data_IF_269528241135
#
_entry.id   IF_269528241135
#
_cell.length_a   1.000
_cell.length_b   1.000
_cell.length_c   1.000
_cell.angle_alpha   90.00
_cell.angle_beta   90.00
_cell.angle_gamma   90.00
#
_symmetry.space_group_name_H-M   'P 1'
#
loop_
_entity.id
_entity.type
_entity.pdbx_description
1 polymer ?
#
# COMPACT_ATOMS: atom_id res chain seq x y z
N UNK A 1 22.52 25.40 -7.79
CA UNK A 1 22.03 25.73 -9.57
C UNK A 1 21.73 24.97 -10.33
N UNK A 2 21.52 23.41 -10.07
CA UNK A 2 21.17 23.39 -11.35
C UNK A 2 19.41 22.45 -11.37
N UNK A 3 18.96 22.43 -10.19
CA UNK A 3 17.86 21.87 -10.03
C UNK A 3 16.52 23.16 -10.97
N UNK A 4 16.67 24.13 -10.77
CA UNK A 4 16.00 25.24 -11.69
C UNK A 4 15.82 25.36 -12.64
N UNK A 5 17.16 24.40 -13.39
CA UNK A 5 16.88 23.87 -14.73
C UNK A 5 16.73 22.89 -15.11
N UNK A 6 16.61 21.76 -14.61
CA UNK A 6 15.58 20.57 -14.52
C UNK A 6 14.24 20.95 -14.88
N UNK A 7 13.94 22.10 -13.61
CA UNK A 7 12.26 21.91 -13.89
C UNK A 7 11.71 22.78 -14.82
N UNK A 8 12.37 23.92 -14.94
CA UNK A 8 12.86 24.38 -16.57
C UNK A 8 12.56 23.83 -17.77
N UNK A 9 13.28 22.84 -17.96
CA UNK A 9 13.33 21.46 -18.94
C UNK A 9 12.08 20.91 -19.36
N UNK A 10 11.48 20.48 -18.42
CA UNK A 10 10.52 19.57 -18.04
C UNK A 10 8.97 20.57 -18.31
N UNK A 11 9.16 21.92 -17.99
CA UNK A 11 8.20 22.57 -17.97
C UNK A 11 8.01 23.42 -19.75
N UNK A 12 8.83 23.35 -20.19
CA UNK A 12 9.07 23.88 -21.42
C UNK A 12 8.91 23.27 -22.51
N UNK A 13 8.51 21.31 -22.26
CA UNK A 13 8.42 20.71 -23.02
C UNK A 13 6.64 20.20 -23.03
N UNK A 14 6.45 21.17 -21.54
CA UNK A 14 4.64 20.69 -21.07
C UNK A 14 4.07 22.10 -21.99
N UNK A 15 5.11 23.20 -22.55
CA UNK A 15 4.36 23.98 -23.25
C UNK A 15 4.39 23.83 -24.85
N UNK A 16 5.16 23.22 -25.51
CA UNK A 16 5.03 22.67 -26.67
C UNK A 16 3.90 21.70 -27.09
N UNK A 17 3.74 20.95 -26.36
CA UNK A 17 2.85 19.98 -26.30
C UNK A 17 1.24 20.86 -26.91
N UNK A 18 1.34 21.91 -26.61
CA UNK A 18 -0.45 22.70 -26.48
C UNK A 18 -0.66 23.26 -27.96
N UNK A 19 0.51 23.21 -28.86
CA UNK A 19 0.15 23.79 -30.22
C UNK A 19 -0.41 22.07 -31.18
N UNK A 20 -0.55 21.39 -30.60
CA UNK A 20 -0.92 20.23 -31.69
C UNK A 20 -1.77 19.69 -31.24
N UNK A 21 -2.70 20.18 -29.76
CA UNK A 21 -3.65 19.32 -29.25
C UNK A 21 -5.18 20.30 -29.58
N UNK A 22 -4.71 21.64 -29.84
CA UNK A 22 -5.62 22.60 -30.23
C UNK A 22 -6.61 22.31 -31.62
N UNK A 23 -6.57 20.82 -32.37
CA UNK A 23 -7.00 20.82 -33.82
C UNK A 23 -7.80 19.85 -33.71
N UNK A 24 -7.72 18.74 -32.23
CA UNK A 24 -8.51 17.45 -32.62
C UNK A 24 -9.91 17.29 -31.26
N UNK A 25 -9.92 18.94 -31.41
CA UNK A 25 -11.20 18.55 -29.79
C UNK A 25 -12.56 18.82 -30.29
N UNK A 26 -12.87 18.79 -31.42
CA UNK A 26 -13.88 19.28 -32.55
C UNK A 26 -15.01 17.53 -32.68
N UNK A 27 -13.93 16.33 -32.81
CA UNK A 27 -14.84 15.49 -33.37
C UNK A 27 -15.18 14.28 -32.51
N UNK A 28 -15.06 14.89 -30.78
CA UNK A 28 -15.39 13.32 -30.12
C UNK A 28 -16.57 13.72 -29.06
N UNK A 29 -17.09 14.75 -29.02
CA UNK A 29 -18.26 15.32 -27.82
C UNK A 29 -19.45 14.43 -28.95
N UNK A 30 -19.59 13.98 -29.99
CA UNK A 30 -21.01 13.42 -30.09
C UNK A 30 -21.48 11.88 -30.21
N UNK A 31 -20.96 10.89 -28.76
CA UNK A 31 -21.49 9.66 -28.47
C UNK A 31 -20.66 9.08 -27.56
N UNK A 32 -22.01 9.00 -26.68
CA UNK A 32 -22.40 8.62 -26.14
C UNK A 32 -23.51 9.23 -24.88
N UNK A 33 -24.61 8.92 -25.13
CA UNK A 33 -26.26 8.27 -24.64
C UNK A 33 -26.61 7.46 -24.71
N UNK A 34 -27.66 7.00 -24.43
CA UNK A 34 -27.87 5.63 -24.26
C UNK A 34 -27.79 4.23 -24.60
N UNK A 35 -28.06 3.14 -23.44
CA UNK A 35 -29.07 2.30 -22.69
C UNK A 35 -28.42 1.48 -21.96
N UNK A 36 -29.80 1.19 -21.12
CA UNK A 36 -29.88 0.47 -19.85
C UNK A 36 -30.15 -0.92 -20.13
N UNK A 37 -29.88 -1.85 -19.02
CA UNK A 37 -30.40 -2.85 -18.94
C UNK A 37 -29.98 -4.15 -19.09
N UNK A 38 -29.53 -5.07 -17.74
CA UNK A 38 -29.81 -6.71 -18.05
C UNK A 38 -29.39 -7.35 -16.80
N UNK A 39 -30.24 -8.07 -15.95
CA UNK A 39 -29.92 -8.84 -14.54
C UNK A 39 -29.93 -10.33 -15.52
N UNK A 40 -28.93 -11.01 -15.26
CA UNK A 40 -29.06 -12.78 -14.84
C UNK A 40 -28.48 -12.75 -13.72
N UNK A 41 -29.41 -14.18 -13.66
CA UNK A 41 -29.52 -14.87 -12.03
C UNK A 41 -28.17 -15.37 -11.94
N UNK A 42 -27.97 -16.37 -10.55
CA UNK A 42 -26.80 -16.67 -10.29
C UNK A 42 -26.81 -18.71 -10.30
N UNK A 43 -25.67 -19.13 -10.27
CA UNK A 43 -25.45 -20.20 -9.67
C UNK A 43 -24.90 -20.70 -8.68
N UNK A 44 -25.70 -21.19 -7.94
CA UNK A 44 -24.64 -21.42 -6.38
C UNK A 44 -23.56 -22.67 -7.08
N UNK A 45 -22.37 -22.28 -6.31
CA UNK A 45 -20.98 -23.44 -5.60
C UNK A 45 -20.86 -23.94 -4.80
N UNK A 46 -20.83 -25.21 -4.66
CA UNK A 46 -20.48 -25.99 -3.49
C UNK A 46 -19.22 -25.52 -2.57
N UNK A 47 -19.98 -25.85 -1.05
CA UNK A 47 -19.83 -25.42 0.37
C UNK A 47 -18.16 -25.96 0.15
N UNK A 48 -17.64 -25.24 1.00
CA UNK A 48 -16.43 -25.59 1.53
C UNK A 48 -16.67 -25.85 3.11
N UNK A 49 -15.52 -27.29 3.17
CA UNK A 49 -16.22 -27.90 4.67
C UNK A 49 -15.87 -27.39 5.64
N UNK A 50 -16.42 -27.18 7.17
CA UNK A 50 -15.96 -26.65 8.07
C UNK A 50 -15.52 -27.30 9.33
N UNK A 51 -14.06 -26.78 8.94
CA UNK A 51 -13.36 -27.79 10.57
C UNK A 51 -11.90 -27.19 10.89
N UNK A 52 -12.70 -26.31 11.66
CA UNK A 52 -11.54 -25.45 12.83
C UNK A 52 -12.41 -25.31 13.95
N UNK A 53 -11.86 -25.93 15.19
CA UNK A 53 -12.30 -25.92 15.92
C UNK A 53 -11.72 -24.59 16.62
N UNK A 54 -11.79 -23.63 16.29
CA UNK A 54 -11.53 -22.41 17.01
C UNK A 54 -12.68 -21.49 17.57
N UNK A 55 -13.08 -21.31 18.90
CA UNK A 55 -14.00 -20.84 19.29
C UNK A 55 -14.35 -19.67 18.42
N UNK A 56 -16.16 -19.55 18.47
CA UNK A 56 -16.50 -18.58 17.91
C UNK A 56 -15.86 -16.92 18.22
N UNK A 57 -15.07 -16.79 17.24
CA UNK A 57 -14.78 -14.69 17.26
C UNK A 57 -16.08 -14.28 17.45
N UNK A 58 -16.37 -13.62 18.78
CA UNK A 58 -17.28 -12.30 19.41
C UNK A 58 -17.34 -11.28 18.33
N UNK A 59 -18.01 -10.78 17.37
CA UNK A 59 -17.75 -10.27 16.70
C UNK A 59 -18.39 -8.54 17.53
N UNK A 60 -18.05 -7.56 17.67
CA UNK A 60 -18.90 -6.49 17.50
C UNK A 60 -19.20 -5.54 16.58
N UNK A 61 -20.78 -4.92 17.04
CA UNK A 61 -21.38 -4.21 15.95
C UNK A 61 -20.85 -2.88 15.50
N UNK A 62 -20.65 -2.14 17.59
CA UNK A 62 -20.76 -0.74 17.58
C UNK A 62 -19.09 -0.49 17.29
N UNK A 63 -19.18 0.77 16.64
CA UNK A 63 -17.50 1.12 16.65
C UNK A 63 -16.90 1.65 18.14
N UNK A 64 -15.81 1.28 18.34
CA UNK A 64 -14.86 1.69 19.43
C UNK A 64 -13.83 1.40 18.91
N UNK A 65 -12.64 2.01 19.69
CA UNK A 65 -11.60 2.01 20.06
C UNK A 65 -11.26 0.99 21.28
N UNK A 66 -10.50 -0.02 20.94
CA UNK A 66 -9.93 -1.06 21.79
C UNK A 66 -9.16 -0.56 22.73
N UNK A 67 -9.14 -0.72 24.28
CA UNK A 67 -8.44 0.30 25.39
C UNK A 67 -6.43 -0.50 24.97
N UNK A 68 -6.07 -0.93 24.10
CA UNK A 68 -4.69 -1.17 24.29
C UNK A 68 -4.32 -0.57 22.87
N UNK A 69 -5.72 -0.29 22.03
CA UNK A 69 -5.23 0.76 20.86
C UNK A 69 -5.05 2.07 20.73
N UNK A 70 -4.41 2.80 19.85
CA UNK A 70 -4.11 4.10 19.97
C UNK A 70 -4.62 4.60 18.15
N UNK A 71 -5.58 5.69 18.18
CA UNK A 71 -5.55 6.28 16.52
C UNK A 71 -5.18 7.44 16.38
N UNK A 72 -4.55 7.36 15.17
CA UNK A 72 -3.75 8.87 14.88
C UNK A 72 -3.78 9.30 13.50
N UNK A 73 -3.79 10.43 13.44
CA UNK A 73 -4.24 11.39 12.08
C UNK A 73 -2.89 12.05 11.52
N UNK A 74 -2.40 11.95 10.91
CA UNK A 74 -1.48 12.54 10.44
C UNK A 74 -1.59 13.16 8.93
N UNK A 75 -1.48 14.29 9.05
CA UNK A 75 -1.98 15.28 7.92
C UNK A 75 -0.95 15.82 6.46
N UNK A 76 -1.13 16.53 5.59
CA UNK A 76 0.08 16.56 4.63
C UNK A 76 -0.56 17.95 3.95
N UNK A 77 -2.69 17.50 4.08
CA UNK A 77 -2.85 18.58 3.41
C UNK A 77 -2.67 20.45 2.95
N UNK A 78 -2.13 20.41 4.44
CA UNK A 78 -1.49 21.68 4.56
C UNK A 78 0.05 21.80 3.71
N UNK A 79 0.75 21.10 3.22
CA UNK A 79 2.16 20.98 2.96
C UNK A 79 1.85 21.85 1.36
N UNK A 80 2.55 22.08 0.66
CA UNK A 80 2.75 22.30 -0.53
C UNK A 80 4.09 21.20 -1.12
N UNK A 81 4.53 21.95 -2.17
CA UNK A 81 5.53 20.36 -2.99
C UNK A 81 6.81 20.71 -2.39
N UNK A 82 6.80 21.52 -1.35
CA UNK A 82 8.43 21.89 -1.05
C UNK A 82 8.90 20.73 0.00
N UNK A 83 9.37 19.83 -0.35
CA UNK A 83 9.62 18.81 0.29
C UNK A 83 10.69 18.87 1.86
N UNK A 84 11.50 19.76 1.13
CA UNK A 84 11.88 20.60 2.68
C UNK A 84 11.62 21.29 3.87
N UNK A 85 10.31 21.47 3.65
CA UNK A 85 9.37 21.88 5.28
C UNK A 85 8.46 21.13 5.73
N UNK A 86 8.96 19.68 5.84
CA UNK A 86 8.26 18.59 6.09
C UNK A 86 7.68 18.87 7.53
N UNK A 87 6.17 19.34 8.12
CA UNK A 87 5.84 19.75 9.18
C UNK A 87 4.30 19.59 9.35
N UNK A 88 4.04 17.88 8.73
CA UNK A 88 2.55 17.36 9.58
C UNK A 88 1.98 17.85 9.95
N UNK A 89 0.39 17.77 10.39
CA UNK A 89 -0.55 18.02 11.47
C UNK A 89 -0.91 16.52 11.79
N UNK A 90 -0.65 16.67 13.12
CA UNK A 90 -1.01 15.75 14.34
C UNK A 90 -1.60 15.30 15.15
N UNK A 91 -2.72 14.86 15.03
CA UNK A 91 -3.71 14.20 16.26
C UNK A 91 -4.20 12.70 16.66
N UNK A 92 -4.82 13.13 17.99
CA UNK A 92 -4.41 11.56 18.05
C UNK A 92 -6.15 11.49 18.49
N UNK A 93 -6.59 10.70 18.12
CA UNK A 93 -8.57 10.02 18.62
C UNK A 93 -8.27 9.87 20.31
N UNK A 94 -9.52 10.51 20.75
CA UNK A 94 -9.32 9.96 22.00
C UNK A 94 -11.09 10.56 22.74
N UNK A 95 -11.69 9.33 23.27
CA UNK A 95 -12.66 9.51 24.06
C UNK A 95 -13.50 10.25 22.78
N UNK A 96 -13.65 9.80 21.55
CA UNK A 96 -14.64 10.20 20.43
C UNK A 96 -14.30 11.65 19.49
N UNK A 97 -12.90 12.43 19.68
CA UNK A 97 -12.85 13.30 19.35
C UNK A 97 -11.35 13.56 19.08
N UNK A 98 -10.77 14.10 17.44
CA UNK A 98 -9.46 14.60 17.22
C UNK A 98 -8.81 15.62 18.17
N UNK A 99 -7.74 15.42 18.74
CA UNK A 99 -6.71 16.14 19.74
C UNK A 99 -5.65 16.27 19.12
N UNK A 100 -5.26 17.61 19.09
CA UNK A 100 -4.01 18.11 18.54
C UNK A 100 -3.03 17.70 19.69
N UNK A 101 -1.72 17.26 18.86
CA UNK A 101 -0.75 16.71 19.24
C UNK A 101 0.43 16.94 18.01
N UNK A 102 1.85 16.32 18.38
CA UNK A 102 2.93 17.02 18.12
C UNK A 102 3.66 15.50 17.57
N UNK A 103 4.64 15.74 16.55
CA UNK A 103 5.67 14.75 15.69
C UNK A 103 6.24 13.97 16.78
N UNK A 104 7.15 14.66 17.65
CA UNK A 104 7.30 14.10 19.07
C UNK A 104 6.87 13.39 20.45
N UNK A 105 5.41 13.90 20.37
CA UNK A 105 4.32 13.03 21.32
C UNK A 105 4.22 11.61 20.38
N UNK A 106 3.74 11.54 18.64
CA UNK A 106 3.82 10.60 18.25
C UNK A 106 5.25 9.82 18.41
N UNK A 107 6.15 10.34 17.87
CA UNK A 107 7.16 9.32 18.03
C UNK A 107 7.89 8.96 19.50
N UNK A 108 7.17 9.72 20.46
CA UNK A 108 7.47 9.18 22.08
C UNK A 108 6.82 7.79 22.07
N UNK A 109 5.58 7.96 21.43
CA UNK A 109 5.06 6.12 21.87
C UNK A 109 5.60 5.13 20.72
N UNK A 110 6.89 5.14 20.22
CA UNK A 110 7.57 4.19 19.36
C UNK A 110 7.69 2.80 20.24
N UNK A 111 7.97 2.93 21.44
CA UNK A 111 8.25 1.94 22.42
C UNK A 111 7.36 1.75 23.20
N UNK A 112 6.17 1.84 23.57
CA UNK A 112 4.66 1.77 24.09
C UNK A 112 4.84 -0.09 24.45
N UNK A 113 5.16 -0.40 25.13
CA UNK A 113 4.20 -1.84 25.43
C UNK A 113 2.60 -2.11 26.20
N UNK A 114 1.90 -2.39 25.84
CA UNK A 114 1.11 -3.21 26.16
C UNK A 114 0.53 -4.01 26.89
N UNK A 115 -0.50 -4.26 27.69
CA UNK A 115 -1.22 -5.83 27.71
C UNK A 115 -1.96 -6.40 27.16
N UNK A 116 -1.57 -7.48 26.65
CA UNK A 116 -2.81 -8.33 25.89
C UNK A 116 -3.81 -8.54 26.48
N UNK A 117 -5.09 -8.33 26.31
CA UNK A 117 -5.88 -9.18 27.15
C UNK A 117 -6.54 -9.98 27.20
N UNK A 118 -6.08 -10.85 26.11
CA UNK A 118 -6.32 -12.48 26.32
C UNK A 118 -5.14 -13.05 26.66
N UNK A 119 -3.37 -12.31 26.69
CA UNK A 119 -2.50 -13.27 27.46
C UNK A 119 -2.03 -13.21 28.84
N UNK A 120 -2.66 -11.53 28.75
CA UNK A 120 -2.05 -11.09 30.27
C UNK A 120 -0.70 -10.33 30.24
N UNK A 121 0.25 -10.21 28.78
CA UNK A 121 1.32 -10.02 28.44
C UNK A 121 1.72 -9.13 28.63
N UNK A 122 2.73 -8.50 28.59
CA UNK A 122 3.54 -6.88 27.81
C UNK A 122 3.61 -7.31 26.70
N UNK A 123 2.79 -6.78 25.41
CA UNK A 123 3.40 -6.65 24.02
C UNK A 123 3.76 -5.62 23.35
N UNK A 124 4.51 -5.64 22.79
CA UNK A 124 4.62 -4.41 21.50
C UNK A 124 3.77 -4.11 20.75
N UNK A 125 3.47 -3.11 20.10
CA UNK A 125 2.41 -2.88 19.43
C UNK A 125 2.56 -2.50 17.89
N UNK A 126 1.93 -3.02 17.44
CA UNK A 126 2.26 -2.92 15.78
C UNK A 126 1.74 -1.45 15.52
N UNK A 127 2.45 -0.67 14.35
CA UNK A 127 2.19 0.34 13.59
C UNK A 127 1.25 0.27 12.04
N UNK A 128 0.40 0.34 12.36
CA UNK A 128 -0.50 0.23 11.29
C UNK A 128 -0.82 1.59 10.12
N UNK A 129 -0.10 1.40 9.26
CA UNK A 129 -1.04 2.94 8.12
C UNK A 129 -1.76 2.52 7.13
N UNK A 130 -2.90 3.60 7.55
CA UNK A 130 -3.42 3.64 6.35
C UNK A 130 -3.33 4.44 4.97
N UNK A 131 -3.41 4.41 3.90
CA UNK A 131 -3.07 5.45 3.19
C UNK A 131 -3.97 5.47 2.08
N UNK A 132 -5.20 6.15 2.11
CA UNK A 132 -6.52 6.67 1.45
C UNK A 132 -5.78 6.74 -0.33
N UNK A 133 -7.23 6.58 -1.21
CA UNK A 133 -6.69 7.09 -2.75
C UNK A 133 -7.11 8.59 -3.20
N UNK A 134 -7.64 8.82 -4.43
CA UNK A 134 -7.73 9.84 -5.19
C UNK A 134 -9.27 10.12 -4.52
N UNK A 135 -9.85 11.65 -4.40
CA UNK A 135 -11.01 12.15 -3.96
C UNK A 135 -11.62 12.24 -3.15
N UNK A 136 -10.70 11.92 -2.12
CA UNK A 136 -11.04 12.58 -0.34
C UNK A 136 -10.87 13.21 0.06
N UNK A 137 -11.98 13.92 1.01
CA UNK A 137 -11.53 15.24 1.62
C UNK A 137 -11.15 14.64 2.91
N UNK A 138 -11.05 16.31 3.97
CA UNK A 138 -10.47 15.58 4.87
C UNK A 138 -11.15 14.91 6.09
N UNK A 139 -12.85 15.17 5.95
CA UNK A 139 -13.19 14.62 6.70
C UNK A 139 -13.63 12.89 6.50
N UNK A 140 -13.58 13.03 5.12
CA UNK A 140 -14.14 11.92 4.40
C UNK A 140 -12.77 10.89 4.65
N UNK A 141 -11.72 11.37 4.70
CA UNK A 141 -10.18 10.47 5.20
C UNK A 141 -9.94 10.18 6.34
N UNK A 142 -10.95 10.93 7.28
CA UNK A 142 -10.67 10.56 9.11
C UNK A 142 -11.57 9.39 9.16
N UNK A 143 -12.89 9.88 9.14
CA UNK A 143 -14.06 8.77 8.78
C UNK A 143 -14.07 7.51 8.48
N UNK A 144 -13.31 7.44 7.14
CA UNK A 144 -13.32 6.53 6.59
C UNK A 144 -11.89 5.66 7.15
N UNK A 145 -10.67 6.25 7.69
CA UNK A 145 -9.87 5.94 8.28
C UNK A 145 -10.21 4.97 9.77
N UNK A 146 -11.06 5.41 10.51
CA UNK A 146 -11.79 5.02 11.74
C UNK A 146 -12.78 3.93 10.73
N UNK A 147 -13.41 3.65 10.47
CA UNK A 147 -13.93 2.80 9.30
C UNK A 147 -13.18 1.46 8.92
N UNK A 148 -12.13 1.89 8.61
CA UNK A 148 -10.68 0.78 8.13
C UNK A 148 -10.28 0.73 9.61
N UNK A 149 -10.07 1.27 10.57
CA UNK A 149 -9.26 0.58 11.46
C UNK A 149 -10.34 -0.29 12.23
N UNK A 150 -11.93 -0.05 12.25
CA UNK A 150 -13.08 -0.86 12.82
C UNK A 150 -12.90 -2.44 12.02
N UNK A 151 -13.31 -2.65 11.14
CA UNK A 151 -12.89 -3.57 9.88
C UNK A 151 -11.76 -4.45 10.54
N UNK A 152 -10.18 -3.73 10.03
CA UNK A 152 -9.23 -4.09 10.21
C UNK A 152 -8.72 -5.06 11.78
N UNK A 153 -9.01 -4.49 12.52
CA UNK A 153 -8.32 -4.65 14.03
C UNK A 153 -10.03 -4.47 14.70
N UNK A 154 -10.85 -3.33 15.02
CA UNK A 154 -11.64 -2.91 16.48
C UNK A 154 -12.85 -3.74 16.49
N UNK A 155 -13.60 -4.90 15.11
CA UNK A 155 -14.38 -5.91 15.07
C UNK A 155 -14.15 -7.10 15.92
N UNK A 156 -12.38 -7.03 16.26
CA UNK A 156 -11.92 -8.68 16.79
C UNK A 156 -11.40 -8.51 18.36
N UNK A 157 -11.31 -9.64 19.18
CA UNK A 157 -10.68 -9.01 20.19
C UNK A 157 -9.18 -9.69 19.52
N UNK A 158 -9.24 -10.73 19.25
CA UNK A 158 -8.39 -11.81 18.85
C UNK A 158 -6.86 -10.80 17.54
N UNK A 159 -6.74 -9.47 17.32
CA UNK A 159 -6.00 -8.58 16.45
C UNK A 159 -4.96 -8.19 17.44
N UNK A 160 -3.69 -8.26 17.76
CA UNK A 160 -2.87 -8.06 17.87
C UNK A 160 -2.75 -6.37 18.47
N UNK A 161 -2.85 -5.60 19.55
CA UNK A 161 -2.93 -4.49 19.48
C UNK A 161 -2.24 -3.82 18.59
N UNK A 162 -2.70 -2.67 18.29
CA UNK A 162 -2.18 -1.67 17.15
C UNK A 162 -1.91 -0.01 17.49
N UNK A 163 -1.08 0.50 17.04
CA UNK A 163 -1.44 1.96 17.03
C UNK A 163 -2.00 2.30 15.19
N UNK A 164 -2.59 2.77 15.09
CA UNK A 164 -3.41 3.01 13.84
C UNK A 164 -3.30 4.13 13.51
N UNK A 165 -2.74 4.37 12.18
CA UNK A 165 -2.03 6.09 11.57
C UNK A 165 -2.69 6.42 10.26
N UNK A 166 -3.75 7.04 10.09
CA UNK A 166 -4.04 7.07 9.18
C UNK A 166 -3.88 8.44 8.47
N UNK A 167 -2.86 8.25 7.22
CA UNK A 167 -2.06 8.91 6.78
C UNK A 167 -3.33 10.03 5.53
N UNK A 168 -3.22 10.94 6.03
CA UNK A 168 -4.57 12.07 5.01
C UNK A 168 -3.67 13.17 4.56
N UNK A 169 -4.09 12.92 2.83
CA UNK A 169 -3.21 14.26 1.77
C UNK A 169 -4.49 14.90 0.89
N UNK A 170 -3.52 15.77 0.46
CA UNK A 170 -4.86 16.87 -0.29
C UNK A 170 -5.56 16.25 -1.28
N UNK A 171 -6.02 14.91 -1.53
CA UNK A 171 -7.17 14.20 -2.76
C UNK A 171 -8.12 14.74 -2.88
N UNK A 172 -8.79 15.83 -2.36
CA UNK A 172 -9.99 16.15 -2.56
C UNK A 172 -10.06 17.33 -4.14
N UNK A 173 -10.92 16.31 -4.55
CA UNK A 173 -11.33 16.31 -6.23
C UNK A 173 -11.20 18.11 -6.82
N UNK A 174 -10.53 18.16 -8.08
CA UNK A 174 -10.44 19.46 -8.65
C UNK A 174 -11.28 18.93 -9.99
N UNK A 175 -11.63 20.42 -10.63
CA UNK A 175 -12.23 20.57 -11.82
C UNK A 175 -11.01 19.88 -12.59
N UNK A 176 -12.08 19.17 -13.92
CA UNK A 176 -11.99 18.28 -15.09
C UNK A 176 -10.68 16.82 -14.75
N UNK A 177 -11.13 16.03 -15.07
CA UNK A 177 -11.10 14.63 -14.56
C UNK A 177 -9.73 13.88 -15.34
N UNK A 178 -9.01 14.34 -16.39
CA UNK A 178 -8.09 14.07 -16.25
C UNK A 178 -7.21 15.39 -15.69
N UNK A 179 -7.12 16.10 -15.28
CA UNK A 179 -6.41 17.55 -14.07
C UNK A 179 -6.91 16.63 -13.26
N UNK A 180 -7.83 16.32 -12.98
CA UNK A 180 -7.91 15.78 -11.27
C UNK A 180 -6.79 15.10 -11.13
N UNK A 181 -6.85 13.48 -12.19
CA UNK A 181 -6.61 12.17 -11.83
C UNK A 181 -4.45 13.09 -11.73
N UNK A 182 -4.41 13.31 -13.03
CA UNK A 182 -2.99 14.06 -13.03
C UNK A 182 -2.30 14.26 -11.89
N UNK A 183 -2.93 15.87 -11.74
CA UNK A 183 -2.53 16.66 -10.98
C UNK A 183 -2.42 15.23 -9.10
N UNK A 184 -2.98 14.44 -8.97
CA UNK A 184 -3.09 13.31 -7.83
C UNK A 184 -2.01 12.61 -8.14
N UNK A 185 -1.53 11.99 -9.17
CA UNK A 185 -0.32 11.20 -9.46
C UNK A 185 0.75 12.10 -8.95
N UNK A 186 0.88 13.23 -9.35
CA UNK A 186 2.09 14.09 -9.52
C UNK A 186 2.25 14.39 -7.57
N UNK A 187 1.17 14.60 -7.25
CA UNK A 187 0.95 14.67 -5.47
C UNK A 187 1.61 13.86 -4.76
N UNK A 188 0.77 12.73 -5.33
CA UNK A 188 1.39 11.37 -4.87
C UNK A 188 3.03 11.15 -4.62
N UNK A 189 3.70 11.52 -5.61
CA UNK A 189 5.06 11.84 -5.43
C UNK A 189 5.59 12.42 -4.65
N UNK A 190 4.71 13.88 -4.15
CA UNK A 190 5.25 14.29 -2.92
C UNK A 190 4.96 13.77 -1.60
N UNK A 191 3.87 13.23 -1.90
CA UNK A 191 3.54 12.36 -0.51
C UNK A 191 3.66 11.39 -0.44
N UNK A 192 4.63 10.61 -1.24
CA UNK A 192 5.92 9.27 -1.22
C UNK A 192 6.99 10.03 -0.14
N UNK A 193 7.23 10.89 -0.34
CA UNK A 193 8.85 11.51 0.01
C UNK A 193 8.16 11.87 1.70
N UNK A 194 6.95 12.82 2.13
CA UNK A 194 6.81 13.16 3.17
C UNK A 194 6.33 11.91 3.93
N UNK A 195 5.56 10.84 3.54
CA UNK A 195 5.21 9.42 4.00
C UNK A 195 6.61 8.52 4.21
N UNK A 196 7.75 8.52 3.46
CA UNK A 196 9.06 7.81 3.60
C UNK A 196 10.18 8.47 4.55
N UNK A 197 9.82 10.19 4.80
CA UNK A 197 11.05 11.00 5.83
C UNK A 197 9.98 10.50 7.43
N UNK A 198 8.53 10.56 7.55
CA UNK A 198 7.69 10.35 8.23
C UNK A 198 8.21 8.73 9.11
N UNK A 199 8.07 7.91 7.83
CA UNK A 199 8.69 6.38 8.56
C UNK A 199 9.62 6.42 9.08
N UNK A 200 11.02 7.10 7.96
CA UNK A 200 12.46 6.91 8.34
C UNK A 200 12.76 7.78 9.81
N UNK A 201 11.74 8.53 10.27
CA UNK A 201 12.36 9.41 11.49
C UNK A 201 11.62 8.26 12.53
N UNK A 202 10.83 6.92 12.32
CA UNK A 202 10.34 6.06 13.26
C UNK A 202 11.91 5.23 14.00
N UNK A 203 11.59 4.82 15.15
CA UNK A 203 12.24 3.76 15.81
C UNK A 203 12.28 2.45 15.25
N UNK A 204 13.69 2.02 14.81
CA UNK A 204 13.56 1.30 13.98
C UNK A 204 13.02 -0.36 15.05
N UNK A 205 12.59 -0.66 15.66
CA UNK A 205 11.88 -1.50 16.64
C UNK A 205 10.46 -1.56 16.00
N UNK A 206 9.99 -0.46 15.39
CA UNK A 206 8.34 -0.58 14.90
C UNK A 206 8.31 -1.77 14.37
N UNK A 207 7.00 -1.76 14.27
CA UNK A 207 6.92 -3.58 13.22
C UNK A 207 5.76 -2.67 12.70
N UNK A 208 5.99 -2.01 11.11
CA UNK A 208 5.12 -1.17 10.54
C UNK A 208 3.78 -2.19 9.30
N UNK A 209 2.96 -2.23 9.43
CA UNK A 209 1.93 -2.16 9.00
C UNK A 209 1.20 -1.53 7.66
N UNK A 210 2.23 -1.47 6.64
CA UNK A 210 1.69 -0.49 5.65
C UNK A 210 0.23 -0.92 4.86
N UNK A 211 -0.82 0.03 4.29
CA UNK A 211 -2.18 -0.13 3.33
C UNK A 211 -1.98 0.74 3.02
N UNK A 212 -2.01 0.99 1.49
CA UNK A 212 -2.15 1.73 0.19
C UNK A 212 -3.46 1.62 -0.72
N UNK A 213 -4.18 2.21 -0.76
CA UNK A 213 -4.94 1.79 -1.30
C UNK A 213 -5.30 2.89 -3.10
N UNK A 214 -5.62 2.57 -4.03
CA UNK A 214 -5.26 3.43 -5.37
C UNK A 214 -3.97 4.15 -5.59
N UNK A 215 -4.12 5.61 -5.69
CA UNK A 215 -2.90 6.48 -5.38
C UNK A 215 -2.07 6.27 -4.00
N UNK A 216 -3.00 5.67 -2.69
CA UNK A 216 -2.01 5.92 -1.76
C UNK A 216 -1.47 4.20 -2.01
N UNK A 217 -1.36 3.52 -3.01
CA UNK A 217 -0.36 2.65 -3.11
C UNK A 217 0.90 2.99 -3.46
N UNK A 218 0.34 3.85 -4.42
CA UNK A 218 1.67 4.95 -5.22
C UNK A 218 2.42 5.62 -4.06
N UNK A 219 1.91 6.10 -3.04
CA UNK A 219 2.57 6.71 -2.21
C UNK A 219 3.46 5.85 -1.02
N UNK A 220 2.79 4.82 -0.90
CA UNK A 220 3.29 3.71 0.18
C UNK A 220 4.75 3.25 -0.67
N UNK A 221 4.33 2.67 -1.62
CA UNK A 221 5.80 2.40 -2.53
C UNK A 221 6.96 3.11 -2.82
N UNK A 222 6.53 4.62 -3.21
CA UNK A 222 7.78 5.22 -3.01
C UNK A 222 8.15 5.82 -1.42
N UNK A 223 7.70 5.79 -0.77
CA UNK A 223 7.94 5.89 0.79
C UNK A 223 8.68 4.66 0.99
N UNK A 224 8.13 3.29 0.62
CA UNK A 224 9.23 1.59 0.94
C UNK A 224 10.53 2.04 0.26
N UNK A 225 10.19 3.06 -1.39
CA UNK A 225 11.55 2.56 -1.80
C UNK A 225 12.62 3.51 -1.15
N UNK A 226 12.11 4.64 -0.79
CA UNK A 226 13.02 5.83 0.45
C UNK A 226 13.39 5.04 1.47
N UNK A 227 13.11 4.29 2.51
CA UNK A 227 13.12 3.00 3.33
C UNK A 227 13.85 2.19 2.88
N UNK A 228 13.71 1.84 2.07
CA UNK A 228 15.05 0.44 0.89
C UNK A 228 16.31 1.33 0.61
N UNK A 229 16.48 2.58 1.08
CA UNK A 229 17.72 3.33 0.41
C UNK A 229 17.87 4.33 -0.56
N UNK A 230 16.31 3.87 -1.24
CA UNK A 230 16.16 4.55 -2.58
C UNK A 230 16.28 6.12 -2.73
N UNK A 231 17.17 6.88 -4.14
CA UNK A 231 16.52 8.65 -4.06
C UNK A 231 14.99 9.08 -4.62
N UNK A 232 14.03 9.51 -3.63
CA UNK A 232 12.88 10.17 -4.43
C UNK A 232 12.34 11.69 -4.30
N UNK A 233 12.61 11.89 -5.25
CA UNK A 233 12.28 13.63 -5.27
C UNK A 233 13.84 14.34 -4.85
N UNK A 234 14.90 13.48 -5.18
CA UNK A 234 15.90 14.07 -5.12
C UNK A 234 16.33 14.22 -3.26
N UNK A 235 15.85 13.38 -2.84
CA UNK A 235 15.97 13.05 -1.02
C UNK A 235 16.68 11.90 -0.74
N UNK A 236 17.22 11.41 0.22
CA UNK A 236 18.00 10.00 -0.03
C UNK A 236 17.72 10.41 2.11
N UNK A 237 16.82 8.98 2.71
CA UNK A 237 17.12 9.04 4.24
C UNK A 237 18.55 8.43 4.66
N UNK A 238 18.87 9.23 5.84
CA UNK A 238 20.30 9.14 6.57
C UNK A 238 20.43 7.52 6.68
N UNK A 239 21.14 7.27 6.41
CA UNK A 239 21.92 5.47 6.66
C UNK A 239 21.48 4.90 7.76
N UNK A 240 20.91 4.23 8.10
CA UNK A 240 20.23 3.46 9.35
C UNK A 240 19.12 2.54 9.48
N UNK A 241 19.69 1.65 10.31
CA UNK A 241 18.61 0.76 10.41
C UNK A 241 17.17 1.41 10.53
N UNK A 242 16.19 0.78 10.08
CA UNK A 242 14.74 0.99 9.47
C UNK A 242 13.87 -0.05 10.04
N UNK A 243 12.45 0.65 10.45
CA UNK A 243 11.43 -0.39 11.12
C UNK A 243 11.22 -1.34 10.38
N UNK A 244 10.87 -2.64 11.12
CA UNK A 244 10.61 -3.61 10.04
C UNK A 244 9.32 -3.64 9.27
N UNK A 245 8.87 -3.68 7.74
CA UNK A 245 7.70 -3.95 7.23
C UNK A 245 7.06 -4.92 6.78
N UNK A 246 5.82 -4.71 6.86
CA UNK A 246 4.99 -5.72 6.05
C UNK A 246 3.85 -4.63 4.94
N UNK A 247 3.43 -4.81 4.12
CA UNK A 247 2.53 -4.36 3.10
C UNK A 247 1.62 -5.06 2.34
N UNK A 248 0.49 -4.41 2.45
CA UNK A 248 -0.85 -4.11 1.64
C UNK A 248 -1.03 -3.20 0.53
N UNK A 249 -1.28 -3.62 -0.44
CA UNK A 249 -0.99 -2.78 -1.87
C UNK A 249 -2.95 -2.98 -2.21
N UNK A 250 -4.01 -2.15 -2.12
CA UNK A 250 -5.41 -2.65 -2.94
C UNK A 250 -5.09 -1.94 -3.64
N UNK A 251 -5.57 -2.52 -4.68
CA UNK A 251 -5.92 -1.82 -6.52
C UNK A 251 -4.97 -0.71 -6.64
N UNK A 252 -3.31 -0.72 -6.39
CA UNK A 252 -2.56 0.35 -6.28
C UNK A 252 -2.36 1.10 -7.98
N UNK A 253 -2.76 2.41 -7.63
CA UNK A 253 -2.98 3.50 -9.08
C UNK A 253 -1.14 3.99 -9.42
N UNK A 254 -0.67 2.46 -9.61
CA UNK A 254 0.62 2.72 -10.04
C UNK A 254 1.22 1.72 -10.88
N UNK A 255 2.35 2.40 -11.65
CA UNK A 255 2.52 1.83 -13.02
C UNK A 255 2.89 0.40 -12.38
N UNK A 256 2.76 -0.76 -13.32
CA UNK A 256 2.95 -1.99 -12.99
C UNK A 256 4.58 -2.14 -12.83
N UNK A 257 5.25 -2.09 -13.44
CA UNK A 257 7.05 -2.01 -13.37
C UNK A 257 7.63 -1.16 -12.64
N UNK A 258 6.92 0.06 -11.99
CA UNK A 258 8.11 0.37 -10.92
C UNK A 258 8.31 0.44 -9.81
N UNK A 259 8.07 -0.84 -9.02
CA UNK A 259 8.31 -1.78 -8.31
C UNK A 259 9.94 -2.67 -8.71
N UNK A 260 10.14 -2.76 -9.70
CA UNK A 260 11.09 -3.80 -10.43
C UNK A 260 12.34 -3.67 -10.23
N UNK A 261 13.98 -3.81 -10.32
CA UNK A 261 15.05 -3.60 -9.78
C UNK A 261 15.56 -2.15 -10.59
N UNK A 262 15.91 -1.00 -10.61
CA UNK A 262 16.12 -0.03 -11.59
C UNK A 262 15.01 0.62 -11.86
N UNK A 263 13.65 0.49 -11.56
CA UNK A 263 13.04 1.17 -12.22
C UNK A 263 12.44 2.53 -10.87
N UNK A 264 11.66 3.37 -11.11
CA UNK A 264 11.10 4.10 -9.99
C UNK A 264 11.32 3.95 -8.61
N UNK A 265 10.57 2.81 -8.20
CA UNK A 265 10.60 2.68 -7.05
C UNK A 265 10.89 0.95 -6.96
N UNK A 266 12.28 0.70 -7.43
CA UNK A 266 12.71 -0.53 -7.65
C UNK A 266 13.34 -0.99 -6.22
N UNK A 267 14.02 0.13 -5.24
CA UNK A 267 14.08 -0.44 -3.81
C UNK A 267 12.90 -0.52 -2.39
N UNK A 268 11.76 -0.78 -3.11
CA UNK A 268 10.83 -0.51 -2.03
C UNK A 268 10.56 -2.36 -1.78
N UNK A 269 10.36 -2.95 -2.56
CA UNK A 269 10.08 -4.50 -2.39
C UNK A 269 11.44 -4.88 -1.36
N UNK A 270 12.75 -5.07 -1.17
CA UNK A 270 13.40 -5.07 -0.23
C UNK A 270 13.38 -4.90 0.59
N UNK A 271 12.63 -3.42 0.70
CA UNK A 271 12.40 -2.99 2.46
C UNK A 271 11.80 -3.03 3.41
N UNK A 272 10.84 -4.44 2.75
CA UNK A 272 9.73 -4.79 3.65
C UNK A 272 10.15 -6.57 3.49
N UNK A 273 9.69 -7.07 4.30
CA UNK A 273 9.50 -8.61 4.50
C UNK A 273 8.54 -9.34 4.01
N UNK A 274 7.38 -9.03 3.21
CA UNK A 274 6.25 -9.22 2.78
C UNK A 274 5.21 -8.35 2.09
N UNK A 275 4.96 -8.50 1.07
CA UNK A 275 3.90 -7.57 0.18
C UNK A 275 2.85 -8.47 -0.18
N UNK A 276 1.53 -8.36 -0.15
CA UNK A 276 0.40 -8.48 -1.02
C UNK A 276 -0.36 -7.38 -1.29
N UNK A 277 -0.12 -7.74 -3.14
CA UNK A 277 -0.92 -7.15 -4.20
C UNK A 277 -2.30 -7.64 -4.29
N UNK A 278 -3.46 -6.67 -3.84
CA UNK A 278 -4.52 -7.21 -4.60
C UNK A 278 -5.19 -6.20 -6.07
N UNK A 279 -5.25 -7.05 -6.99
CA UNK A 279 -5.39 -6.56 -7.87
C UNK A 279 -6.63 -7.31 -8.58
N UNK A 280 -7.58 -5.96 -9.62
CA UNK A 280 -8.72 -6.10 -9.76
C UNK A 280 -8.60 -5.51 -11.74
N UNK A 281 -9.04 -6.87 -12.42
CA UNK A 281 -8.65 -6.46 -14.04
C UNK A 281 -10.27 -6.10 -14.98
N UNK A 282 -11.08 -6.17 -13.74
CA UNK A 282 -12.49 -5.57 -13.93
C UNK A 282 -12.89 -4.18 -13.31
N UNK A 283 -11.76 -3.78 -12.80
CA UNK A 283 -11.61 -2.13 -12.14
C UNK A 283 -12.07 -1.23 -13.64
N UNK A 284 -12.74 -0.42 -13.89
CA UNK A 284 -13.40 0.53 -14.94
C UNK A 284 -12.31 1.48 -14.39
N UNK A 285 -11.53 2.17 -13.72
CA UNK A 285 -11.09 3.13 -13.66
C UNK A 285 -9.48 3.20 -13.95
N UNK A 286 -9.05 1.50 -13.23
CA UNK A 286 -7.64 1.32 -13.85
C UNK A 286 -7.53 0.83 -15.00
N UNK A 287 -8.71 0.17 -15.64
CA UNK A 287 -8.33 0.23 -17.19
C UNK A 287 -7.83 1.32 -18.01
N UNK A 288 -8.97 2.40 -17.70
CA UNK A 288 -7.95 3.63 -17.99
C UNK A 288 -6.47 4.10 -17.95
N UNK A 289 -6.09 3.77 -16.70
CA UNK A 289 -4.66 4.03 -16.44
C UNK A 289 -3.68 4.88 -17.19
N UNK A 290 -3.71 3.81 -18.35
CA UNK A 290 -2.51 4.40 -19.72
C UNK A 290 -2.53 5.90 -20.41
N UNK A 291 -4.11 5.96 -20.11
CA UNK A 291 -4.35 7.50 -20.49
C UNK A 291 -3.78 8.50 -19.71
N UNK A 292 -3.10 8.15 -18.50
CA UNK A 292 -2.69 9.40 -17.25
C UNK A 292 -1.64 9.60 -17.80
N UNK A 293 -0.55 8.90 -18.66
CA UNK A 293 1.14 9.68 -18.93
C UNK A 293 0.98 8.90 -20.63
N UNK A 294 0.71 10.44 -21.60
CA UNK A 294 0.74 9.65 -22.87
C UNK A 294 2.07 9.14 -23.61
N UNK A 295 3.59 9.52 -22.25
CA UNK A 295 4.88 8.95 -22.46
C UNK A 295 4.99 7.61 -22.79
N UNK A 296 4.27 7.12 -21.19
CA UNK A 296 4.45 5.61 -20.69
C UNK A 296 2.80 5.46 -20.64
N UNK A 297 2.50 4.10 -21.82
CA UNK A 297 0.63 3.24 -21.93
C UNK A 297 1.02 2.31 -20.61
N UNK A 298 1.97 2.37 -19.72
CA UNK A 298 2.30 1.22 -18.72
C UNK A 298 0.58 1.44 -18.08
N UNK A 299 0.38 0.28 -17.75
CA UNK A 299 -1.06 -0.56 -17.04
C UNK A 299 -0.73 -0.15 -15.35
N UNK A 300 -1.93 0.01 -14.84
CA UNK A 300 -1.78 0.20 -13.34
C UNK A 300 -1.18 -1.38 -13.09
N UNK A 301 -0.52 -1.13 -12.02
CA UNK A 301 -0.49 -2.26 -11.07
C UNK A 301 -1.37 -2.99 -10.01
N UNK A 302 -2.25 -2.39 -9.72
CA UNK A 302 -3.97 -2.28 -9.45
C UNK A 302 -4.78 -3.20 -10.61
N UNK A 303 -4.34 -2.84 -11.72
CA UNK A 303 -5.49 -3.88 -12.38
C UNK A 303 -4.67 -5.24 -13.08
N UNK A 304 -3.38 -4.82 -13.59
CA UNK A 304 -2.92 -5.89 -14.38
C UNK A 304 -2.05 -6.87 -13.26
N UNK A 305 -1.51 -6.67 -12.18
CA UNK A 305 -0.59 -7.11 -11.39
C UNK A 305 0.50 -6.25 -12.06
N UNK A 306 1.56 -6.81 -10.95
CA UNK A 306 3.17 -6.87 -11.09
C UNK A 306 3.69 -6.81 -12.45
N UNK A 307 4.17 -6.69 -13.50
CA UNK A 307 4.42 -6.69 -14.95
C UNK A 307 5.98 -7.15 -14.76
N UNK A 308 6.03 -8.22 -15.53
CA UNK A 308 7.46 -8.80 -15.52
C UNK A 308 7.87 -9.30 -13.99
N UNK A 309 6.75 -9.68 -13.67
CA UNK A 309 7.08 -10.47 -11.98
C UNK A 309 8.00 -11.51 -12.06
N UNK A 310 8.60 -12.53 -13.06
CA UNK A 310 9.48 -13.31 -13.34
C UNK A 310 10.69 -12.82 -13.36
N UNK A 311 10.96 -11.74 -13.29
CA UNK A 311 12.39 -11.10 -13.89
C UNK A 311 12.68 -10.34 -12.10
N UNK A 312 12.12 -10.64 -11.56
CA UNK A 312 12.29 -10.47 -10.18
C UNK A 312 13.29 -11.18 -9.21
N UNK A 313 14.54 -10.91 -8.50
CA UNK A 313 15.35 -12.02 -8.20
C UNK A 313 14.31 -12.70 -6.78
N UNK A 314 15.24 -13.77 -6.93
CA UNK A 314 14.57 -14.93 -6.36
C UNK A 314 14.23 -14.52 -4.66
N UNK A 315 14.73 -13.81 -4.10
CA UNK A 315 14.80 -12.80 -2.38
C UNK A 315 13.41 -11.94 -2.47
N UNK A 316 13.48 -11.46 -4.13
CA UNK A 316 12.47 -10.31 -3.95
C UNK A 316 11.07 -11.18 -4.31
N UNK A 317 10.65 -12.22 -5.55
CA UNK A 317 9.44 -12.94 -5.73
C UNK A 317 9.37 -13.45 -4.48
N UNK A 318 10.02 -14.13 -3.35
CA UNK A 318 9.51 -14.77 -2.31
C UNK A 318 9.07 -13.96 -1.42
N UNK A 319 8.91 -12.79 -1.44
CA UNK A 319 8.20 -11.38 -0.49
C UNK A 319 6.81 -11.21 -1.34
N UNK A 320 6.80 -11.58 -2.24
CA UNK A 320 5.67 -10.96 -3.22
C UNK A 320 4.49 -11.68 -3.39
N UNK A 321 3.37 -11.06 -2.85
CA UNK A 321 2.07 -12.16 -3.55
C UNK A 321 1.37 -11.31 -3.95
N UNK A 322 0.57 -11.69 -5.22
CA UNK A 322 -0.64 -11.34 -5.68
C UNK A 322 -1.67 -11.94 -5.69
N UNK A 323 -2.84 -11.65 -5.37
CA UNK A 323 -4.72 -12.17 -5.27
C UNK A 323 -5.37 -10.79 -6.29
N UNK A 324 -6.24 -11.79 -7.27
CA UNK A 324 -7.21 -11.35 -8.11
C UNK A 324 -8.41 -10.85 -7.20
N UNK A 325 -8.81 -9.79 -6.92
CA UNK A 325 -10.50 -9.52 -6.74
C UNK A 325 -11.37 -9.65 -7.16
N UNK A 326 -11.52 -9.95 -8.71
CA UNK A 326 -12.11 -9.40 -9.89
C UNK A 326 -13.61 -10.07 -9.29
N UNK A 327 -13.63 -11.01 -8.35
CA UNK A 327 -14.74 -11.64 -8.67
C UNK A 327 -15.71 -11.31 -7.56
N UNK A 328 -15.09 -10.41 -5.93
CA UNK A 328 -15.20 -9.80 -5.16
C UNK A 328 -15.71 -8.63 -5.36
N UNK A 329 -14.81 -7.76 -5.79
CA UNK A 329 -15.39 -6.40 -6.14
C UNK A 329 -16.19 -6.18 -7.63
N UNK A 330 -16.22 -6.77 -8.83
CA UNK A 330 -16.55 -6.31 -9.80
C UNK A 330 -15.65 -5.31 -10.26
N UNK A 331 -16.31 -4.06 -11.09
CA UNK A 331 -15.97 -3.16 -12.08
C UNK A 331 -15.38 -1.92 -11.02
N UNK A 332 -15.96 -1.70 -10.04
CA UNK A 332 -15.88 -1.07 -8.72
C UNK A 332 -14.50 -0.13 -8.28
N UNK A 333 -14.24 1.03 -8.87
CA UNK A 333 -13.03 1.02 -7.98
C UNK A 333 -13.17 1.91 -7.03
N UNK A 334 -13.87 1.56 -5.93
CA UNK A 334 -14.87 2.16 -4.81
C UNK A 334 -14.12 1.42 -3.38
N UNK A 335 -13.17 1.99 -2.90
CA UNK A 335 -12.53 1.66 -1.42
C UNK A 335 -13.84 0.91 -0.47
N UNK A 336 -14.71 1.09 -0.21
CA UNK A 336 -15.83 0.70 0.42
C UNK A 336 -16.27 -0.76 0.71
N UNK A 337 -15.92 -1.20 -1.31
CA UNK A 337 -16.58 -2.87 -1.10
C UNK A 337 -15.00 -3.73 -0.76
N UNK A 338 -13.94 -2.88 -0.73
CA UNK A 338 -12.93 -3.50 -0.40
C UNK A 338 -12.55 -3.93 1.09
N UNK A 339 -12.75 -3.29 1.97
CA UNK A 339 -13.27 -3.13 3.87
C UNK A 339 -14.45 -4.05 3.93
N UNK A 340 -15.34 -3.17 3.00
CA UNK A 340 -17.08 -4.47 3.43
C UNK A 340 -17.00 -5.65 2.94
N UNK A 341 -15.75 -6.51 2.18
CA UNK A 341 -15.44 -7.61 1.56
C UNK A 341 -14.28 -8.38 2.99
N UNK A 342 -15.41 -9.16 3.73
CA UNK A 342 -14.98 -9.79 4.88
C UNK A 342 -13.62 -11.04 4.70
N UNK A 343 -13.75 -11.38 3.14
CA UNK A 343 -12.27 -11.63 2.65
C UNK A 343 -11.48 -11.18 2.39
N UNK A 344 -11.28 -10.16 1.86
CA UNK A 344 -10.30 -8.88 1.58
C UNK A 344 -9.61 -8.69 2.76
N UNK A 345 -10.50 -8.09 3.94
CA UNK A 345 -10.19 -7.91 5.27
C UNK A 345 -9.25 -9.36 5.89
N UNK A 346 -9.82 -9.92 5.64
CA UNK A 346 -9.14 -11.40 6.54
C UNK A 346 -7.92 -11.75 6.01
N UNK A 347 -7.62 -11.73 4.76
CA UNK A 347 -6.49 -11.78 3.99
C UNK A 347 -5.35 -10.97 4.03
N UNK A 348 -5.98 -9.40 4.25
CA UNK A 348 -5.18 -8.37 4.68
C UNK A 348 -4.57 -8.24 6.26
N UNK A 349 -5.61 -8.87 6.92
CA UNK A 349 -5.10 -9.22 8.45
C UNK A 349 -4.17 -9.80 8.27
N UNK A 350 -4.48 -11.37 8.11
CA UNK A 350 -3.74 -12.23 7.62
C UNK A 350 -2.04 -12.53 7.70
N UNK A 351 -1.91 -11.60 6.25
CA UNK A 351 -0.73 -11.01 5.99
C UNK A 351 0.16 -10.15 6.95
N UNK A 352 -0.35 -9.29 7.15
CA UNK A 352 0.13 -7.94 7.84
C UNK A 352 0.06 -8.94 9.72
N UNK A 353 -0.84 -9.44 10.03
CA UNK A 353 -0.43 -9.99 11.71
C UNK A 353 0.23 -11.46 11.64
N UNK A 354 0.80 -11.88 10.41
CA UNK A 354 1.23 -13.33 10.26
C UNK A 354 2.40 -13.67 11.35
N UNK A 355 2.64 -14.32 12.36
CA UNK A 355 3.73 -14.32 12.98
C UNK A 355 4.91 -14.09 12.16
N UNK A 356 5.96 -13.86 13.14
CA UNK A 356 7.67 -13.75 12.39
C UNK A 356 8.29 -15.20 12.17
N UNK A 357 7.32 -15.78 13.06
CA UNK A 357 8.36 -16.94 13.20
C UNK A 357 8.21 -17.96 11.94
N UNK A 358 6.91 -17.97 11.27
CA UNK A 358 7.15 -19.29 10.31
C UNK A 358 7.49 -18.80 8.84
N UNK A 359 8.04 -17.99 8.82
CA UNK A 359 9.01 -17.22 7.80
C UNK A 359 10.15 -18.07 7.98
N UNK A 360 11.24 -17.56 9.16
CA UNK A 360 12.57 -17.82 9.17
C UNK A 360 12.60 -19.72 9.46
N UNK A 361 11.34 -20.34 9.92
CA UNK A 361 11.63 -21.43 9.98
C UNK A 361 11.11 -22.56 8.27
N UNK A 362 10.62 -21.66 7.28
CA UNK A 362 9.93 -21.72 5.69
C UNK A 362 11.59 -21.62 5.11
N UNK A 363 12.45 -20.45 5.56
CA UNK A 363 13.41 -20.13 4.34
C UNK A 363 15.17 -21.28 4.92
N UNK A 364 14.76 -21.38 6.30
CA UNK A 364 15.71 -22.59 6.76
C UNK A 364 15.85 -23.79 6.43
N UNK A 365 14.19 -24.46 6.32
CA UNK A 365 13.64 -25.45 5.62
C UNK A 365 14.19 -25.46 4.00
N UNK A 366 13.64 -24.44 3.74
CA UNK A 366 14.43 -24.06 2.01
C UNK A 366 15.78 -24.36 1.77
N UNK A 367 16.65 -23.48 2.61
CA UNK A 367 17.82 -23.41 2.51
C UNK A 367 18.46 -25.22 2.87
N UNK A 368 17.98 -25.84 3.94
CA UNK A 368 18.28 -27.38 4.03
C UNK A 368 18.58 -27.73 3.10
N UNK A 369 17.08 -27.88 2.09
CA UNK A 369 16.83 -28.37 1.21
C UNK A 369 17.65 -28.30 0.02
N UNK A 370 18.51 -27.59 0.13
CA UNK A 370 18.85 -27.05 -0.73
C UNK A 370 20.40 -27.18 -1.32
N UNK A 371 21.40 -27.32 0.25
CA UNK A 371 22.37 -27.63 0.64
C UNK A 371 22.50 -29.75 0.39
N UNK A 372 21.21 -30.37 0.74
CA UNK A 372 21.10 -31.63 0.50
C UNK A 372 21.49 -31.90 -0.98
N UNK A 373 20.66 -30.95 -2.21
CA UNK A 373 20.55 -31.73 -3.54
C UNK A 373 21.78 -30.63 -4.22
N UNK A 374 22.88 -30.07 -3.28
CA UNK A 374 24.10 -29.49 -4.18
C UNK A 374 25.12 -30.89 -3.58
N UNK A 375 25.06 -31.28 -2.54
CA UNK A 375 25.70 -32.26 -1.83
C UNK A 375 25.50 -33.85 -2.78
N UNK A 376 24.03 -34.46 -2.85
CA UNK A 376 23.46 -35.25 -4.21
C UNK A 376 24.28 -35.24 -5.25
N UNK A 377 23.85 -34.30 -5.72
CA UNK A 377 24.76 -33.56 -7.41
C UNK A 377 26.71 -33.58 -7.34
N UNK A 378 27.28 -33.49 -6.49
CA UNK A 378 28.55 -33.85 -5.99
C UNK A 378 29.25 -34.97 -6.01
N UNK A 379 28.33 -35.88 -5.80
CA UNK A 379 28.65 -37.08 -5.08
C UNK A 379 28.55 -38.18 -6.51
N UNK A 380 27.65 -37.90 -7.68
CA UNK A 380 27.37 -38.53 -8.78
C UNK A 380 28.68 -38.44 -9.47
N UNK A 381 29.66 -37.41 -9.95
CA UNK A 381 30.50 -37.20 -11.05
C UNK A 381 32.24 -37.89 -11.06
N UNK A 382 31.60 -38.74 -9.98
CA UNK A 382 33.50 -38.94 -9.51
C UNK A 382 33.44 -40.83 -9.77
N UNK A 383 32.63 -41.07 -10.95
CA UNK A 383 32.31 -42.62 -11.42
C UNK A 383 32.48 -42.89 -12.99
N UNK A 384 33.47 -42.07 -13.33
CA UNK A 384 33.84 -42.48 -14.88
C UNK A 384 35.37 -41.82 -15.09
N UNK A 385 36.73 -42.77 -14.98
CA UNK A 385 38.10 -42.68 -15.74
C UNK A 385 38.95 -43.93 -15.10
N UNK A 386 39.49 -44.50 -16.29
CA UNK A 386 40.66 -44.85 -16.01
C UNK A 386 40.69 -46.62 -15.86
N UNK A 387 41.80 -46.93 -16.62
CA UNK A 387 41.87 -47.39 -18.25
C UNK A 387 41.05 -48.42 -18.41
#
# INVERSE_FOLDING_TARGET
>A
MNYALMLASRYRDYLQVRMCAAVAIVLAVATLLVLTGSSETRAADPALSPDSTLPPVKCVTEFRVREQDAIWLIGTRHLDCNVSNFSPSVHRFEKGFWVASTLEEFYATDTEVVIDPISEKKVGRYTTFWVHGNRIDANQAASDGLTFYFELAGRTETTPPIRHVIWTWPSTQIKGPIRDVRSKAARSDVEAAYLGMFMGGMNPGVQLRVIGYSYGGRIVTGAMHMLGNGTWMGLTLPEGKRPNARVALWVPGEHCHWLLPGHAHGNAIPAADAWLSLYNRCDEVLWRYPKLDPCDESQALGFAGLCNAASLPADYSERWNEWSVNHLIGAEHNMRLYWGSHEVISRTRSHLFAPLEKQALASQTKAKTNVKTVSAAKLSTTQALAP
#
